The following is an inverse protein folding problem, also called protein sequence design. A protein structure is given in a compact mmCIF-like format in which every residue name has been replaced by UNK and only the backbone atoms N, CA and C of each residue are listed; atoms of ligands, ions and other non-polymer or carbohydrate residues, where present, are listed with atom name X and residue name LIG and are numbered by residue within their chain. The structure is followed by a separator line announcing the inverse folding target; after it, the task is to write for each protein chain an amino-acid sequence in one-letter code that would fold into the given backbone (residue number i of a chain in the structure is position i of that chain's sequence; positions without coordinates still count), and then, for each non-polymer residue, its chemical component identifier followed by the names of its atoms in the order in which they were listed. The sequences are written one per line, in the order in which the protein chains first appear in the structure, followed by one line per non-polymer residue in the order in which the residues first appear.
data_IF_124281810037
#
_entry.id   IF_124281810037
#
_cell.length_a   1.000
_cell.length_b   1.000
_cell.length_c   1.000
_cell.angle_alpha   90.00
_cell.angle_beta   90.00
_cell.angle_gamma   90.00
#
_symmetry.space_group_name_H-M   'P 1'
#
loop_
_entity.id
_entity.type
_entity.pdbx_description
1 polymer ?
#
# COMPACT_ATOMS: atom_id res chain seq x y z
N UNK A 1 41.39 3.17 79.48
CA UNK A 1 39.66 3.71 79.08
C UNK A 1 39.10 4.44 77.74
N UNK A 2 39.32 3.90 77.23
CA UNK A 2 39.90 2.67 76.34
C UNK A 2 38.50 2.08 75.85
N UNK A 3 38.55 1.28 74.47
CA UNK A 3 39.76 1.35 73.59
C UNK A 3 39.75 0.93 72.26
N UNK A 4 40.66 1.02 71.21
CA UNK A 4 40.80 0.40 70.23
C UNK A 4 41.80 -0.71 69.92
N UNK A 5 41.19 -2.16 69.50
CA UNK A 5 41.79 -2.00 67.83
C UNK A 5 40.62 -2.83 66.60
N UNK A 6 40.58 -2.86 65.67
CA UNK A 6 41.96 -2.25 64.88
C UNK A 6 41.41 -3.26 63.23
N UNK A 7 42.23 -2.19 61.94
CA UNK A 7 41.78 -2.71 60.82
C UNK A 7 42.83 -4.07 60.29
N UNK A 8 42.47 -4.63 59.63
CA UNK A 8 42.78 -5.85 58.79
C UNK A 8 43.33 -5.21 57.43
N UNK A 9 44.53 -4.92 57.12
CA UNK A 9 44.90 -4.37 55.69
C UNK A 9 45.20 -5.89 54.76
N UNK A 10 44.77 -5.30 53.59
CA UNK A 10 45.16 -6.13 52.57
C UNK A 10 45.30 -7.03 51.71
N UNK A 11 44.10 -7.54 51.21
CA UNK A 11 45.03 -8.49 49.60
C UNK A 11 45.25 -7.66 48.42
N UNK A 12 46.64 -8.22 47.83
CA UNK A 12 46.99 -7.60 46.81
C UNK A 12 46.39 -8.84 45.87
N UNK A 13 46.31 -8.44 44.89
CA UNK A 13 45.53 -9.32 43.51
C UNK A 13 47.10 -10.31 42.81
N UNK A 14 46.48 -11.10 42.28
CA UNK A 14 47.62 -12.23 42.03
C UNK A 14 48.01 -12.43 40.54
N UNK A 15 49.03 -12.73 40.49
CA UNK A 15 49.80 -12.64 38.51
C UNK A 15 49.44 -13.75 38.19
N UNK A 16 48.81 -13.93 36.71
CA UNK A 16 48.65 -14.78 35.83
C UNK A 16 49.54 -15.87 35.69
N UNK A 17 49.40 -16.11 34.64
CA UNK A 17 49.72 -17.01 33.37
C UNK A 17 48.99 -17.40 32.38
N UNK A 18 49.55 -16.42 31.31
CA UNK A 18 49.68 -16.56 29.75
C UNK A 18 49.79 -18.27 29.14
N UNK A 19 50.63 -18.73 28.28
CA UNK A 19 49.71 -19.51 27.44
C UNK A 19 50.45 -20.53 26.99
N UNK A 20 49.53 -21.55 26.39
CA UNK A 20 49.71 -22.64 25.70
C UNK A 20 49.95 -22.79 24.22
N UNK A 21 50.86 -22.54 23.50
CA UNK A 21 50.60 -22.37 22.07
C UNK A 21 51.58 -24.08 21.21
N UNK A 22 50.99 -23.92 19.73
CA UNK A 22 51.31 -24.74 19.17
C UNK A 22 51.32 -26.51 19.10
N UNK A 23 50.12 -26.75 18.34
CA UNK A 23 49.96 -28.17 17.44
C UNK A 23 50.37 -27.74 16.01
N UNK A 24 51.19 -27.91 15.46
CA UNK A 24 51.34 -27.33 14.17
C UNK A 24 50.75 -28.41 13.07
N UNK A 25 51.09 -28.11 11.89
CA UNK A 25 51.06 -28.48 10.73
C UNK A 25 52.86 -28.84 10.31
N UNK A 26 52.89 -30.06 9.44
CA UNK A 26 52.30 -29.69 8.17
C UNK A 26 51.84 -30.75 6.99
N UNK A 27 51.30 -30.68 5.54
CA UNK A 27 52.18 -31.44 4.49
C UNK A 27 50.86 -32.09 3.76
N UNK A 28 51.07 -31.62 2.23
CA UNK A 28 50.15 -32.52 1.35
C UNK A 28 50.94 -33.25 0.08
N UNK A 29 50.75 -33.59 -0.84
CA UNK A 29 49.39 -33.19 -1.67
C UNK A 29 49.42 -34.33 -2.65
N UNK A 30 47.91 -35.03 -3.36
CA UNK A 30 47.82 -35.24 -5.28
C UNK A 30 46.14 -35.74 -5.16
N UNK A 31 45.58 -35.25 -6.56
CA UNK A 31 46.20 -35.20 -7.52
C UNK A 31 45.16 -36.07 -8.38
N UNK A 32 44.78 -35.49 -9.88
CA UNK A 32 43.64 -36.12 -10.51
C UNK A 32 42.61 -36.37 -9.90
N UNK A 33 41.17 -36.65 -10.80
CA UNK A 33 41.17 -36.53 -12.53
C UNK A 33 39.59 -35.76 -12.96
N UNK A 34 40.04 -35.72 -14.18
CA UNK A 34 38.21 -35.21 -14.58
C UNK A 34 37.54 -36.24 -15.21
N UNK A 35 36.15 -35.76 -15.95
CA UNK A 35 35.88 -35.02 -16.75
C UNK A 35 34.29 -34.75 -16.73
N UNK A 36 33.86 -34.00 -17.16
CA UNK A 36 32.81 -32.94 -18.62
C UNK A 36 31.46 -34.31 -18.13
N UNK A 37 30.20 -33.50 -18.98
CA UNK A 37 30.02 -32.34 -19.41
C UNK A 37 29.29 -31.46 -19.21
N UNK A 38 29.12 -29.92 -19.58
CA UNK A 38 29.16 -29.89 -21.26
C UNK A 38 27.94 -29.95 -21.65
N UNK A 39 26.91 -28.64 -21.43
CA UNK A 39 25.70 -28.28 -22.36
C UNK A 39 25.77 -26.94 -22.90
N UNK A 40 26.62 -26.17 -23.59
CA UNK A 40 26.14 -25.22 -23.98
C UNK A 40 25.63 -24.82 -25.59
N UNK A 41 24.16 -25.26 -25.76
CA UNK A 41 23.77 -24.90 -26.86
C UNK A 41 22.29 -24.51 -26.68
N UNK A 42 21.70 -23.93 -26.71
CA UNK A 42 21.04 -23.33 -28.12
C UNK A 42 21.12 -22.20 -29.22
N UNK A 43 20.57 -22.22 -30.23
CA UNK A 43 19.10 -22.32 -30.56
C UNK A 43 19.03 -23.30 -31.70
N UNK A 44 17.89 -23.66 -32.26
CA UNK A 44 17.42 -23.54 -33.50
C UNK A 44 15.72 -23.34 -33.95
N UNK A 45 15.46 -23.28 -34.98
CA UNK A 45 14.36 -22.58 -35.56
C UNK A 45 13.97 -23.25 -36.94
N UNK A 46 12.91 -24.13 -36.93
CA UNK A 46 12.55 -24.51 -38.96
C UNK A 46 11.75 -23.49 -39.35
N UNK A 47 11.69 -23.55 -40.83
CA UNK A 47 10.63 -22.54 -41.09
C UNK A 47 8.87 -22.48 -41.77
N UNK A 48 8.26 -21.64 -42.17
CA UNK A 48 7.17 -21.85 -42.77
C UNK A 48 6.98 -22.57 -44.00
N UNK A 49 6.09 -23.00 -44.58
CA UNK A 49 5.76 -22.85 -45.75
C UNK A 49 4.82 -22.06 -46.21
N UNK A 50 4.65 -22.04 -47.74
CA UNK A 50 4.08 -20.84 -48.22
C UNK A 50 2.91 -20.62 -49.21
N UNK A 51 2.49 -19.76 -49.42
CA UNK A 51 0.77 -19.80 -50.09
C UNK A 51 -0.07 -18.53 -50.02
N UNK A 52 -0.92 -18.22 -50.15
CA UNK A 52 -1.12 -17.74 -51.89
C UNK A 52 -2.21 -16.67 -51.98
N UNK A 53 -1.75 -15.89 -52.85
CA UNK A 53 -1.99 -14.40 -53.45
C UNK A 53 -3.27 -13.59 -52.48
N UNK A 54 -3.98 -12.72 -53.19
CA UNK A 54 -3.06 -11.26 -54.24
C UNK A 54 -3.44 -10.15 -53.97
N UNK A 55 -2.89 -9.09 -54.62
CA UNK A 55 -2.93 -7.54 -54.03
C UNK A 55 -4.25 -6.79 -53.82
N UNK A 56 -4.34 -5.51 -53.64
CA UNK A 56 -4.74 -4.50 -54.70
C UNK A 56 -4.51 -2.93 -53.91
N UNK A 57 -4.00 -2.40 -54.68
CA UNK A 57 -3.44 -0.52 -54.61
C UNK A 57 -4.51 0.31 -53.74
N UNK A 58 -3.22 1.28 -52.89
CA UNK A 58 -3.07 2.51 -53.05
C UNK A 58 -2.54 3.15 -54.00
N UNK A 59 -2.85 4.14 -55.03
CA UNK A 59 -2.39 5.66 -53.68
C UNK A 59 -3.69 6.82 -54.15
N UNK A 60 -3.15 7.95 -53.05
CA UNK A 60 -2.87 9.13 -53.30
C UNK A 60 -4.38 10.47 -54.42
N UNK A 61 -5.11 10.97 -53.90
CA UNK A 61 -4.49 12.60 -53.66
C UNK A 61 -5.09 13.47 -52.95
N UNK A 62 -4.46 14.86 -52.63
CA UNK A 62 -4.35 16.06 -51.93
C UNK A 62 -4.84 17.22 -52.65
N UNK A 63 -5.07 18.58 -53.11
CA UNK A 63 -6.23 18.94 -52.14
C UNK A 63 -7.24 19.80 -53.07
N UNK A 64 -8.18 20.98 -53.09
CA UNK A 64 -9.08 22.01 -53.63
C UNK A 64 -9.41 22.47 -52.63
N UNK A 65 -9.20 24.45 -53.43
CA UNK A 65 -10.31 25.11 -52.16
C UNK A 65 -10.80 25.88 -53.34
N UNK A 66 -12.16 26.49 -53.27
CA UNK A 66 -12.38 27.65 -53.08
C UNK A 66 -14.10 28.05 -52.92
N UNK A 67 -14.09 29.62 -52.35
CA UNK A 67 -15.40 29.93 -51.99
C UNK A 67 -16.59 30.28 -53.07
N UNK A 68 -17.60 30.49 -52.22
CA UNK A 68 -17.94 31.84 -53.04
C UNK A 68 -18.88 32.37 -51.63
N UNK A 69 -19.26 33.87 -52.14
CA UNK A 69 -19.53 34.93 -50.79
C UNK A 69 -20.65 35.72 -51.80
N UNK A 70 -21.35 36.46 -50.59
CA UNK A 70 -22.28 37.76 -51.31
C UNK A 70 -23.91 37.00 -51.36
N UNK A 71 -24.75 38.32 -51.11
CA UNK A 71 -25.16 39.23 -50.24
C UNK A 71 -26.13 39.70 -50.17
N UNK A 72 -27.15 40.56 -49.04
CA UNK A 72 -27.14 41.45 -48.69
C UNK A 72 -27.82 42.04 -47.56
N UNK A 73 -27.53 43.09 -46.80
CA UNK A 73 -28.59 44.11 -45.87
C UNK A 73 -29.57 43.94 -45.52
N UNK A 74 -30.47 44.59 -44.08
CA UNK A 74 -30.39 45.84 -43.43
C UNK A 74 -30.90 45.60 -42.26
N UNK A 75 -30.93 46.54 -41.45
CA UNK A 75 -30.31 47.43 -40.27
C UNK A 75 -31.18 47.32 -39.36
N UNK A 76 -30.06 47.81 -37.53
CA UNK A 76 -29.55 49.21 -37.68
C UNK A 76 -29.19 49.26 -35.98
N UNK A 77 -29.11 50.60 -35.36
CA UNK A 77 -28.88 50.76 -33.87
C UNK A 77 -29.94 51.61 -33.44
N UNK A 78 -30.10 51.36 -31.73
CA UNK A 78 -29.55 52.91 -31.41
C UNK A 78 -28.99 52.41 -30.25
N UNK A 79 -28.50 53.76 -29.52
CA UNK A 79 -27.55 53.80 -28.21
C UNK A 79 -28.19 53.49 -27.28
N UNK A 80 -26.89 54.30 -25.29
CA UNK A 80 -27.81 53.16 -24.46
C UNK A 80 -28.11 54.34 -22.87
N UNK A 81 -28.27 54.21 -21.90
CA UNK A 81 -28.55 54.92 -20.79
C UNK A 81 -29.66 55.33 -20.39
N UNK A 82 -30.64 54.73 -19.72
CA UNK A 82 -30.97 55.16 -17.86
C UNK A 82 -31.65 53.83 -17.06
N UNK A 83 -31.56 54.47 -16.16
CA UNK A 83 -32.00 53.08 -14.92
C UNK A 83 -33.42 53.42 -14.35
N UNK A 84 -33.75 52.53 -13.87
CA UNK A 84 -33.52 52.11 -12.50
C UNK A 84 -33.68 50.72 -11.51
N UNK A 85 -32.79 50.74 -10.34
CA UNK A 85 -33.06 49.70 -9.21
C UNK A 85 -33.66 48.43 -8.70
N UNK A 86 -33.05 47.81 -8.45
CA UNK A 86 -33.45 47.06 -7.32
C UNK A 86 -34.12 45.46 -7.62
N UNK A 87 -33.50 44.95 -6.52
CA UNK A 87 -33.69 43.50 -6.14
C UNK A 87 -33.19 42.24 -7.39
N UNK A 88 -32.29 41.22 -8.04
CA UNK A 88 -32.48 40.52 -6.52
C UNK A 88 -30.89 40.28 -6.24
N UNK A 89 -30.23 40.78 -5.59
CA UNK A 89 -29.02 40.32 -5.18
C UNK A 89 -28.80 39.97 -3.22
N UNK A 90 -29.23 39.38 -3.06
CA UNK A 90 -29.32 39.08 -1.23
C UNK A 90 -30.65 37.69 -0.98
N UNK A 91 -29.92 36.53 -0.70
CA UNK A 91 -30.60 35.96 0.09
C UNK A 91 -30.19 34.49 -0.32
N UNK A 92 -28.58 34.01 0.52
CA UNK A 92 -28.48 32.69 0.71
C UNK A 92 -26.64 32.55 1.85
N UNK A 93 -26.91 33.82 2.74
CA UNK A 93 -25.78 33.78 3.78
C UNK A 93 -26.98 34.14 5.04
N UNK A 94 -26.22 33.43 6.23
CA UNK A 94 -26.94 33.20 7.54
C UNK A 94 -27.56 31.99 8.08
N UNK A 95 -27.03 30.70 7.50
CA UNK A 95 -27.39 29.47 9.22
C UNK A 95 -25.99 28.36 9.21
N UNK A 96 -24.67 29.00 9.81
CA UNK A 96 -23.77 28.75 10.31
C UNK A 96 -24.30 28.12 11.74
N UNK A 97 -24.31 26.50 12.28
CA UNK A 97 -25.25 26.07 13.31
C UNK A 97 -24.94 25.10 13.73
N UNK A 98 -23.62 24.14 13.65
CA UNK A 98 -23.05 23.02 14.32
C UNK A 98 -23.75 22.05 14.19
N UNK A 99 -23.89 20.67 13.45
CA UNK A 99 -24.10 19.64 13.63
C UNK A 99 -23.51 18.36 12.27
N UNK A 100 -22.24 17.55 12.49
CA UNK A 100 -22.25 16.53 11.54
C UNK A 100 -23.35 15.38 11.29
N UNK A 101 -24.31 15.59 10.18
CA UNK A 101 -25.05 14.43 9.82
C UNK A 101 -26.23 14.65 9.38
N UNK A 102 -25.95 15.95 8.96
CA UNK A 102 -27.77 16.84 8.25
C UNK A 102 -27.33 16.17 6.67
N UNK A 103 -28.07 15.37 6.55
CA UNK A 103 -28.33 14.93 5.21
C UNK A 103 -29.00 15.74 4.23
N UNK A 104 -29.43 16.11 3.17
CA UNK A 104 -30.37 17.11 2.07
C UNK A 104 -31.41 15.93 1.40
N UNK A 105 -32.69 16.20 1.31
CA UNK A 105 -33.71 15.24 0.86
C UNK A 105 -33.54 16.13 -0.71
N UNK A 106 -33.43 15.05 -1.62
CA UNK A 106 -33.80 15.42 -3.04
C UNK A 106 -35.04 13.98 -3.25
N UNK A 107 -35.85 15.22 -3.70
CA UNK A 107 -37.53 14.87 -4.48
C UNK A 107 -37.02 14.54 -5.99
N UNK A 108 -37.23 12.91 -6.12
CA UNK A 108 -37.39 12.45 -7.90
C UNK A 108 -38.85 12.45 -8.17
N UNK A 109 -38.75 13.40 -8.75
CA UNK A 109 -40.16 14.10 -9.55
C UNK A 109 -41.21 12.17 -9.71
N UNK A 110 -41.85 12.09 -8.85
CA UNK A 110 -42.34 10.56 -8.88
C UNK A 110 -42.68 9.86 -7.50
N UNK A 111 -43.88 8.95 -7.72
CA UNK A 111 -44.29 8.48 -6.51
C UNK A 111 -43.39 7.79 -5.01
N UNK A 112 -41.66 8.46 -5.41
CA UNK A 112 -40.94 7.63 -4.17
C UNK A 112 -40.13 8.90 -3.91
N UNK A 113 -39.39 8.61 -2.97
CA UNK A 113 -38.71 9.40 -1.78
C UNK A 113 -37.55 8.61 -1.29
N UNK A 114 -36.39 9.40 -1.29
CA UNK A 114 -35.12 8.98 -0.32
C UNK A 114 -34.69 9.83 0.30
N UNK A 115 -34.03 9.05 1.47
CA UNK A 115 -33.34 10.31 2.18
C UNK A 115 -31.77 9.23 2.33
N UNK A 116 -30.66 9.96 2.47
CA UNK A 116 -29.10 9.24 2.46
C UNK A 116 -29.33 8.76 4.04
N UNK A 117 -28.42 8.24 4.65
CA UNK A 117 -28.24 8.73 5.57
C UNK A 117 -26.44 8.94 5.86
N UNK A 118 -26.51 9.27 7.01
CA UNK A 118 -24.89 9.50 7.39
C UNK A 118 -24.49 8.20 8.18
N UNK A 119 -23.45 7.35 7.47
CA UNK A 119 -22.68 6.27 8.06
C UNK A 119 -21.58 6.46 8.48
N UNK A 120 -20.96 5.71 9.71
CA UNK A 120 -20.10 5.71 10.20
C UNK A 120 -19.35 4.96 10.81
N UNK A 121 -19.08 3.71 9.57
CA UNK A 121 -19.05 2.12 10.26
C UNK A 121 -17.06 2.48 10.30
N UNK A 122 -16.17 3.06 9.67
CA UNK A 122 -15.10 3.66 10.03
C UNK A 122 -13.99 3.20 10.76
N UNK A 123 -13.41 2.48 11.50
CA UNK A 123 -12.47 2.19 12.39
C UNK A 123 -11.24 2.92 11.83
N UNK A 124 -10.55 3.95 12.57
CA UNK A 124 -9.29 4.39 12.47
C UNK A 124 -8.21 3.64 13.63
N UNK A 125 -6.63 2.78 12.51
CA UNK A 125 -6.00 2.40 12.90
C UNK A 125 -4.63 3.17 13.30
N UNK A 126 -4.53 3.33 13.89
CA UNK A 126 -3.00 4.17 14.37
C UNK A 126 -1.48 3.38 14.39
N UNK A 127 -0.53 3.49 14.30
CA UNK A 127 0.47 2.57 14.26
C UNK A 127 1.27 3.44 14.63
N UNK A 128 2.91 3.05 15.29
CA UNK A 128 3.80 3.62 15.58
C UNK A 128 4.46 2.55 15.55
N UNK A 129 6.57 2.23 14.86
CA UNK A 129 7.43 1.50 14.83
C UNK A 129 8.81 2.45 14.82
N UNK A 130 9.74 1.93 15.42
CA UNK A 130 11.34 2.51 14.80
C UNK A 130 11.60 2.86 13.61
N UNK A 131 11.27 2.05 12.88
CA UNK A 131 11.25 2.46 10.85
C UNK A 131 10.37 2.45 10.30
N UNK A 132 10.56 2.69 9.37
CA UNK A 132 9.11 2.34 7.91
C UNK A 132 8.81 0.95 7.63
N UNK A 133 9.62 0.10 7.92
CA UNK A 133 9.92 -1.04 7.31
C UNK A 133 8.49 -1.56 8.50
N UNK A 134 9.33 -1.62 9.30
CA UNK A 134 8.26 -2.08 11.15
C UNK A 134 6.88 -1.40 10.87
N UNK A 135 6.60 -0.07 10.64
CA UNK A 135 5.23 0.57 10.23
C UNK A 135 4.55 -0.31 9.73
N UNK A 136 4.79 -0.88 8.01
CA UNK A 136 4.16 -1.61 7.24
C UNK A 136 3.79 -3.16 8.11
N UNK A 137 5.10 -3.78 8.67
CA UNK A 137 4.20 -5.29 9.22
C UNK A 137 3.88 -4.86 10.35
N UNK A 138 3.94 -3.96 11.32
CA UNK A 138 2.93 -3.56 12.34
C UNK A 138 1.67 -3.56 12.05
N UNK A 139 1.59 -2.43 11.02
CA UNK A 139 0.24 -2.18 10.63
C UNK A 139 -0.29 -3.47 10.20
N UNK A 140 0.47 -4.51 9.33
CA UNK A 140 -0.42 -5.44 9.15
C UNK A 140 -1.31 -6.83 10.10
N UNK A 141 -0.29 -6.35 11.12
CA UNK A 141 -0.55 -7.31 12.57
C UNK A 141 -1.58 -6.70 12.79
N UNK A 142 -1.78 -5.72 13.34
CA UNK A 142 -2.86 -4.67 13.94
C UNK A 142 -3.77 -4.48 12.64
N UNK A 143 -3.94 -4.59 11.35
CA UNK A 143 -5.13 -4.74 10.36
C UNK A 143 -5.75 -6.39 10.85
N UNK A 144 -4.70 -7.62 10.66
CA UNK A 144 -5.14 -8.86 11.05
C UNK A 144 -6.03 -9.09 12.02
N UNK A 145 -5.30 -8.58 13.41
CA UNK A 145 -5.97 -8.32 14.84
C UNK A 145 -7.70 -7.68 14.51
N UNK A 146 -7.67 -6.36 13.67
CA UNK A 146 -9.12 -6.01 14.15
C UNK A 146 -10.12 -6.66 13.23
N UNK A 147 -9.67 -7.88 12.20
CA UNK A 147 -10.36 -8.90 11.84
C UNK A 147 -10.92 -9.72 12.20
N UNK A 148 -9.49 -10.86 12.75
CA UNK A 148 -9.82 -12.24 13.18
C UNK A 148 -9.85 -12.22 14.95
N UNK A 149 -9.58 -11.06 15.53
CA UNK A 149 -8.89 -10.87 17.29
C UNK A 149 -7.36 -11.50 17.40
N UNK A 150 -7.22 -12.09 18.76
CA UNK A 150 -6.38 -13.08 18.95
C UNK A 150 -6.07 -14.68 18.83
N UNK A 151 -6.30 -14.46 17.28
CA UNK A 151 -6.30 -15.74 16.72
C UNK A 151 -4.82 -16.35 16.51
N UNK A 152 -4.77 -17.54 16.90
CA UNK A 152 -3.33 -18.29 16.55
C UNK A 152 -3.86 -19.09 15.42
N UNK A 153 -2.33 -18.98 14.32
CA UNK A 153 -1.97 -19.05 13.28
C UNK A 153 -0.97 -19.85 12.98
N UNK A 154 -0.69 -21.35 12.15
CA UNK A 154 0.49 -21.95 11.81
C UNK A 154 1.11 -21.25 10.46
N UNK A 155 2.27 -20.88 10.73
CA UNK A 155 2.98 -20.89 9.40
C UNK A 155 3.21 -22.25 8.05
N UNK A 156 2.52 -22.34 7.47
CA UNK A 156 2.45 -23.90 6.91
C UNK A 156 2.29 -23.15 5.31
N UNK A 157 1.66 -22.71 4.74
CA UNK A 157 0.96 -21.66 3.60
C UNK A 157 2.14 -20.01 3.46
N UNK A 158 2.80 -20.16 2.51
CA UNK A 158 3.28 -18.79 1.57
C UNK A 158 2.98 -18.27 0.53
N UNK A 159 2.44 -16.70 0.72
CA UNK A 159 2.16 -16.07 -0.51
C UNK A 159 3.09 -15.03 -0.85
N UNK A 160 4.02 -14.80 -2.11
CA UNK A 160 4.47 -13.63 -2.12
C UNK A 160 3.68 -12.54 -3.10
N UNK A 161 3.93 -11.49 -2.44
CA UNK A 161 3.00 -9.83 -2.35
C UNK A 161 3.74 -9.08 -3.13
N UNK A 162 3.36 -8.12 -4.01
CA UNK A 162 3.57 -7.10 -4.80
C UNK A 162 2.84 -6.08 -4.89
N UNK A 163 3.28 -4.76 -4.37
CA UNK A 163 2.14 -4.22 -4.24
C UNK A 163 2.97 -2.67 -4.75
N UNK A 164 2.29 -1.64 -5.54
CA UNK A 164 2.51 -0.69 -6.54
C UNK A 164 1.34 0.86 -6.08
N UNK A 165 1.94 2.02 -5.70
CA UNK A 165 1.31 2.82 -6.02
C UNK A 165 2.20 4.38 -5.91
N UNK A 166 1.09 5.94 -5.57
CA UNK A 166 1.96 6.94 -5.90
C UNK A 166 2.82 7.13 -4.99
N UNK A 167 2.77 6.92 -3.87
CA UNK A 167 3.54 7.70 -3.18
C UNK A 167 3.54 6.69 -1.25
N UNK A 168 4.56 6.67 -0.66
CA UNK A 168 4.17 5.48 0.78
C UNK A 168 2.95 6.15 2.33
N UNK A 169 2.04 6.66 1.82
CA UNK A 169 0.64 6.97 2.28
C UNK A 169 -0.15 6.19 1.64
N UNK A 170 -0.04 6.47 -0.21
CA UNK A 170 -1.05 5.29 -0.74
C UNK A 170 -0.53 3.60 -0.98
N UNK A 171 0.87 3.54 -0.73
CA UNK A 171 1.45 2.02 -0.10
C UNK A 171 0.77 1.46 0.79
N UNK A 172 0.29 2.16 1.60
CA UNK A 172 0.10 1.47 2.90
C UNK A 172 -1.56 1.00 3.01
N UNK A 173 -1.72 1.97 1.98
CA UNK A 173 -3.54 1.36 1.56
C UNK A 173 -3.45 0.21 0.43
N UNK A 174 -2.84 0.76 -0.32
CA UNK A 174 -2.24 -0.74 -1.32
C UNK A 174 -2.16 -2.07 -0.42
N UNK A 175 -1.17 -1.79 0.12
CA UNK A 175 -0.81 -2.80 0.99
C UNK A 175 -1.96 -3.54 1.84
N UNK A 176 -2.61 -3.04 2.68
CA UNK A 176 -3.69 -3.49 3.90
C UNK A 176 -4.56 -4.11 2.95
N UNK A 177 -5.04 -3.44 1.83
CA UNK A 177 -6.01 -3.93 0.87
C UNK A 177 -5.76 -5.07 0.10
N UNK A 178 -4.67 -5.33 0.01
CA UNK A 178 -4.35 -6.85 -0.75
C UNK A 178 -3.73 -8.30 0.62
N UNK A 179 -3.70 -7.46 1.95
CA UNK A 179 -4.22 -8.24 3.04
C UNK A 179 -5.41 -8.79 2.96
N UNK A 180 -6.53 -7.76 2.80
CA UNK A 180 -7.70 -8.10 2.45
C UNK A 180 -8.13 -9.24 1.62
N UNK A 181 -7.67 -8.84 1.01
CA UNK A 181 -7.72 -9.65 -0.80
C UNK A 181 -7.16 -11.32 -0.21
N UNK A 182 -5.89 -11.43 0.53
CA UNK A 182 -5.73 -12.91 0.78
C UNK A 182 -6.56 -13.51 1.66
N UNK A 183 -7.01 -12.55 2.72
CA UNK A 183 -7.70 -13.30 4.02
C UNK A 183 -9.07 -13.53 3.50
N UNK A 184 -9.98 -13.03 2.34
CA UNK A 184 -11.69 -12.55 2.04
C UNK A 184 -11.67 -13.54 0.90
N UNK A 185 -10.40 -14.03 -0.20
CA UNK A 185 -10.72 -14.76 -1.44
C UNK A 185 -9.38 -15.38 -1.52
N UNK A 186 -8.62 -15.43 -0.37
CA UNK A 186 -7.78 -16.54 -0.47
C UNK A 186 -7.49 -17.20 0.65
N UNK A 187 -8.72 -16.94 1.67
CA UNK A 187 -8.98 -17.92 2.88
C UNK A 187 -7.65 -18.03 3.43
N UNK A 188 -7.19 -16.94 3.86
CA UNK A 188 -6.00 -17.47 4.12
C UNK A 188 -5.92 -16.20 6.00
N UNK A 189 -5.80 -17.47 6.84
CA UNK A 189 -5.53 -16.17 8.05
C UNK A 189 -3.61 -16.03 8.31
N UNK A 190 -3.61 -14.94 8.30
CA UNK A 190 -2.13 -14.43 8.48
C UNK A 190 -1.82 -15.07 9.86
N UNK A 191 -0.16 -15.25 9.71
CA UNK A 191 0.60 -15.57 11.03
C UNK A 191 1.73 -14.70 10.92
N UNK A 192 2.39 -14.69 10.03
CA UNK A 192 3.74 -14.02 9.80
C UNK A 192 4.10 -13.17 9.01
N UNK A 193 4.86 -11.99 8.55
CA UNK A 193 4.60 -11.03 7.55
C UNK A 193 6.47 -10.71 7.29
N UNK A 194 7.05 -10.64 6.34
CA UNK A 194 8.25 -10.49 5.86
C UNK A 194 8.27 -9.54 4.41
N UNK A 195 8.89 -8.47 5.07
CA UNK A 195 9.04 -7.58 3.80
C UNK A 195 10.28 -7.52 2.92
N UNK A 196 10.41 -7.73 1.80
CA UNK A 196 11.92 -8.17 1.29
C UNK A 196 12.35 -6.71 0.46
N UNK A 197 11.35 -5.84 0.11
CA UNK A 197 12.02 -4.63 -0.36
C UNK A 197 10.69 -3.31 -0.23
N UNK A 198 11.02 -2.19 0.33
CA UNK A 198 10.08 -1.11 0.56
C UNK A 198 10.42 -0.11 -0.12
N UNK A 199 10.24 1.10 -0.49
CA UNK A 199 10.41 2.14 -1.15
C UNK A 199 9.15 3.37 -1.29
N UNK A 200 9.53 4.52 -1.74
CA UNK A 200 8.40 5.25 -1.94
C UNK A 200 6.77 5.04 -2.55
N UNK A 201 7.09 4.11 -3.84
CA UNK A 201 6.00 3.33 -4.30
C UNK A 201 5.98 1.85 -4.67
N UNK A 202 7.21 1.60 -4.26
CA UNK A 202 6.80 0.11 -4.46
C UNK A 202 6.87 -1.08 -3.48
N UNK A 203 6.23 -1.84 -2.66
CA UNK A 203 6.77 -3.14 -1.59
C UNK A 203 6.49 -4.30 -1.83
N UNK A 204 7.58 -4.88 -1.94
CA UNK A 204 7.16 -6.55 -2.16
C UNK A 204 7.43 -7.66 -0.48
N UNK A 205 6.74 -8.36 -0.54
CA UNK A 205 6.67 -9.19 0.59
C UNK A 205 6.47 -10.60 0.68
N UNK A 206 6.84 -11.30 1.79
CA UNK A 206 6.46 -12.69 1.77
C UNK A 206 5.18 -12.52 2.96
N UNK A 207 3.68 -13.04 2.88
CA UNK A 207 3.12 -13.48 3.92
C UNK A 207 3.05 -15.27 3.92
N UNK A 208 2.99 -15.50 5.45
CA UNK A 208 2.88 -16.85 6.08
C UNK A 208 1.93 -16.74 6.96
N UNK A 209 0.98 -17.96 6.94
CA UNK A 209 -0.15 -18.35 7.53
C UNK A 209 -0.61 -19.56 7.23
N UNK A 210 -1.77 -19.82 7.73
CA UNK A 210 -2.81 -21.36 7.34
C UNK A 210 -4.30 -20.77 6.38
N UNK A 211 -4.66 -21.84 5.85
CA UNK A 211 -5.78 -21.55 5.35
C UNK A 211 -7.23 -21.20 6.31
N UNK A 212 -8.29 -20.65 6.52
CA UNK A 212 -9.30 -20.01 7.30
C UNK A 212 -9.92 -21.95 7.45
N UNK A 213 -10.06 -22.12 8.71
CA UNK A 213 -10.70 -23.16 9.53
C UNK A 213 -11.83 -22.90 10.33
N UNK A 214 -12.98 -22.77 9.94
CA UNK A 214 -14.31 -21.82 10.65
C UNK A 214 -14.42 -22.88 12.43
N UNK A 215 -13.85 -24.03 12.01
CA UNK A 215 -13.66 -24.87 14.01
C UNK A 215 -12.77 -24.15 14.54
N UNK A 216 -12.02 -23.54 14.13
CA UNK A 216 -10.80 -22.69 14.99
C UNK A 216 -10.50 -21.31 14.77
N UNK A 217 -11.11 -20.48 14.13
CA UNK A 217 -10.87 -19.18 13.62
C UNK A 217 -12.28 -18.47 13.55
N UNK A 218 -12.21 -17.34 14.41
CA UNK A 218 -13.41 -16.83 14.48
C UNK A 218 -12.99 -15.21 13.52
N UNK A 219 -14.37 -14.68 12.48
CA UNK A 219 -14.04 -13.35 12.24
C UNK A 219 -14.45 -12.37 13.22
N UNK A 220 -14.04 -11.51 13.62
CA UNK A 220 -14.60 -10.07 14.62
C UNK A 220 -15.37 -9.54 13.79
N UNK A 221 -14.56 -8.85 12.79
CA UNK A 221 -15.00 -7.83 12.19
C UNK A 221 -14.96 -7.89 10.92
N UNK A 222 -16.19 -7.81 9.99
CA UNK A 222 -15.95 -8.22 8.37
C UNK A 222 -15.27 -6.30 8.54
N UNK A 223 -13.96 -6.15 6.87
CA UNK A 223 -13.40 -5.00 6.92
C UNK A 223 -13.47 -4.96 5.19
N UNK A 224 -14.31 -3.92 4.96
CA UNK A 224 -14.47 -4.12 3.25
C UNK A 224 -13.56 -3.63 2.11
N UNK A 225 -12.41 -2.51 2.99
CA UNK A 225 -12.13 -1.53 2.51
C UNK A 225 -11.13 -0.90 3.22
N UNK A 226 -9.61 -1.02 3.58
CA UNK A 226 -9.03 0.19 3.88
C UNK A 226 -8.95 1.43 3.09
N UNK A 227 -8.61 2.46 3.63
CA UNK A 227 -9.77 3.59 2.88
C UNK A 227 -8.58 4.90 2.87
N UNK A 228 -8.53 6.23 2.03
CA UNK A 228 -7.28 7.17 1.80
C UNK A 228 -8.24 8.28 2.81
N UNK A 229 -9.38 8.03 3.84
CA UNK A 229 -9.77 8.52 4.33
C UNK A 229 -8.63 9.33 5.37
N UNK A 230 -8.90 10.87 6.12
CA UNK A 230 -7.40 10.95 7.34
C UNK A 230 -6.25 10.23 7.28
N UNK A 231 -6.07 9.43 6.30
CA UNK A 231 -4.69 8.77 5.77
C UNK A 231 -3.66 10.01 6.60
N UNK A 232 -2.43 9.57 6.76
CA UNK A 232 -0.96 9.57 7.62
C UNK A 232 -0.21 8.62 7.50
N UNK A 233 0.95 8.93 6.78
CA UNK A 233 2.13 8.05 7.04
C UNK A 233 3.12 8.79 7.34
N UNK A 234 4.04 9.07 8.19
CA UNK A 234 5.45 10.17 7.99
C UNK A 234 6.13 9.94 9.30
N UNK A 235 7.20 10.36 9.20
CA UNK A 235 8.28 9.81 9.93
C UNK A 235 8.35 11.30 11.44
N UNK A 236 8.48 11.01 12.76
CA UNK A 236 8.13 11.91 13.87
C UNK A 236 9.55 11.67 14.66
N UNK A 237 9.69 11.98 15.56
CA UNK A 237 10.85 12.16 16.43
C UNK A 237 11.51 10.75 16.91
N UNK A 238 10.16 10.37 17.29
CA UNK A 238 10.29 8.98 18.03
C UNK A 238 10.14 7.49 16.92
N UNK A 239 10.32 8.04 15.65
CA UNK A 239 10.10 6.84 14.95
C UNK A 239 9.14 7.21 13.81
N UNK A 240 8.55 5.89 13.00
CA UNK A 240 7.74 6.21 12.07
C UNK A 240 5.96 6.15 12.45
N UNK A 241 5.11 6.89 12.40
CA UNK A 241 3.37 7.19 12.68
C UNK A 241 2.89 6.85 11.17
N UNK A 242 1.86 5.49 11.17
CA UNK A 242 0.59 5.67 10.57
C UNK A 242 -0.67 6.05 10.81
N UNK A 243 -1.51 6.38 10.18
CA UNK A 243 -3.17 6.29 10.64
C UNK A 243 -3.67 6.34 9.52
N UNK A 244 -4.79 5.48 9.03
CA UNK A 244 -5.87 5.07 8.32
C UNK A 244 -6.80 4.23 9.18
N UNK A 245 -7.71 4.36 7.83
CA UNK A 245 -9.52 3.94 8.34
C UNK A 245 -9.91 3.42 7.60
N UNK A 246 -10.70 2.44 8.36
CA UNK A 246 -11.42 0.83 7.90
C UNK A 246 -12.61 0.63 7.79
N UNK A 247 -13.26 1.06 6.18
CA UNK A 247 -14.61 0.74 6.25
C UNK A 247 -15.33 -1.45 6.97
N UNK A 248 -16.21 -1.15 7.46
CA UNK A 248 -16.73 -2.29 7.66
C UNK A 248 -18.33 -2.74 7.32
#
# INVERSE_FOLDING_TARGET
MGDLPGLPEGRRPLPGRDPDPARQLPVEPRGGDSPHPDEHRRPDRPAQPAGTGHPHRSPRRKPGHRDHRQQTRRTARPDPAKSPQRRTADRLAGIAGGLPGAVGTLALSGRGHFRLLAHTADIGLEVRAPSRQELFVVAAAGFRNLIFGEVSAAEVVRRQVRVEAGNGPELLVAWLNEILCLCELGRLVPAGVEIRELTDQHLSAVISGEPFDPARHTVERSAKAVTYHQLVVEERRDGWYARVYIDL
#
